data_IF_155678126793
#
_entry.id   IF_155678126793
#
_cell.length_a   1.000
_cell.length_b   1.000
_cell.length_c   1.000
_cell.angle_alpha   90.00
_cell.angle_beta   90.00
_cell.angle_gamma   90.00
#
_symmetry.space_group_name_H-M   'P 1'
#
loop_
_entity.id
_entity.type
_entity.pdbx_description
1 polymer ?
#
# COMPACT_ATOMS: atom_id res chain seq x y z
N UNK A 1 3.87 -16.20 6.94
CA UNK A 1 3.85 -15.19 6.45
C UNK A 1 5.50 -14.72 6.36
N UNK A 2 5.90 -14.39 4.81
CA UNK A 2 7.28 -13.98 4.45
C UNK A 2 6.63 -12.57 5.07
N UNK A 3 7.46 -11.50 5.02
CA UNK A 3 7.44 -10.33 5.70
C UNK A 3 8.68 -9.49 3.96
N UNK A 4 8.09 -8.58 3.28
CA UNK A 4 8.63 -8.32 2.21
C UNK A 4 8.46 -6.48 2.85
N UNK A 5 9.62 -5.66 3.52
CA UNK A 5 9.86 -4.37 3.30
C UNK A 5 9.61 -3.44 1.88
N UNK A 6 8.63 -2.17 2.07
CA UNK A 6 8.85 -1.44 1.28
C UNK A 6 9.52 -0.28 1.64
N UNK A 7 10.58 0.55 0.94
CA UNK A 7 11.46 1.61 1.33
C UNK A 7 11.29 2.98 0.45
N UNK A 8 11.16 4.11 0.94
CA UNK A 8 10.88 5.00 0.47
C UNK A 8 12.41 5.18 -1.20
N UNK A 9 12.04 5.73 -2.38
CA UNK A 9 13.23 5.76 -3.40
C UNK A 9 13.53 7.24 -3.17
N UNK A 10 12.98 8.39 -3.20
CA UNK A 10 13.24 9.77 -2.66
C UNK A 10 12.54 10.16 -1.14
N UNK A 11 13.08 11.63 -1.47
CA UNK A 11 12.94 12.69 0.34
C UNK A 11 11.28 13.23 -0.37
N UNK A 12 10.33 13.19 0.35
CA UNK A 12 9.34 14.47 0.29
C UNK A 12 7.79 14.05 0.74
N UNK A 13 6.84 13.54 0.72
CA UNK A 13 5.87 13.58 1.04
C UNK A 13 4.84 12.70 0.50
N UNK A 14 4.39 11.13 0.75
CA UNK A 14 3.26 10.67 0.23
C UNK A 14 1.51 11.51 -0.80
N UNK A 15 1.86 11.91 -1.55
CA UNK A 15 1.23 12.00 -2.62
C UNK A 15 -0.07 11.49 -2.69
N UNK A 16 0.08 9.94 -3.27
CA UNK A 16 -1.21 9.43 -3.26
C UNK A 16 -0.89 7.83 -3.13
N UNK A 17 -1.50 7.45 -2.17
CA UNK A 17 -2.06 5.88 -2.36
C UNK A 17 -2.98 5.70 -3.10
N UNK A 18 -3.23 4.78 -4.39
CA UNK A 18 -4.16 4.23 -4.96
C UNK A 18 -5.08 3.15 -4.03
N UNK A 19 -6.31 3.24 -3.50
CA UNK A 19 -6.66 2.34 -2.40
C UNK A 19 -7.05 1.11 -3.18
N UNK A 20 -7.64 1.04 -4.68
CA UNK A 20 -8.00 0.38 -5.80
C UNK A 20 -6.38 -0.72 -5.80
N UNK A 21 -5.91 0.24 -6.41
CA UNK A 21 -4.58 -0.87 -6.55
C UNK A 21 -3.81 -1.64 -5.61
N UNK A 22 -4.18 -0.59 -4.27
CA UNK A 22 -3.41 -1.91 -2.74
C UNK A 22 -4.56 -2.96 -2.24
N UNK A 23 -6.14 -2.92 -2.70
CA UNK A 23 -6.92 -3.68 -2.35
C UNK A 23 -6.92 -4.63 -3.42
N UNK A 24 -6.36 -4.89 -4.92
CA UNK A 24 -6.64 -5.40 -5.89
C UNK A 24 -4.86 -6.30 -5.46
N UNK A 25 -3.97 -5.78 -5.36
CA UNK A 25 -3.11 -6.36 -4.62
C UNK A 25 -3.02 -7.04 -3.81
N UNK A 26 -3.43 -6.86 -2.51
CA UNK A 26 -3.99 -7.47 -1.31
C UNK A 26 -4.51 -8.80 -1.72
N UNK A 27 -6.07 -8.95 -2.30
CA UNK A 27 -6.51 -9.86 -2.70
C UNK A 27 -6.04 -10.82 -4.14
N UNK A 28 -5.20 -10.25 -4.68
CA UNK A 28 -4.25 -11.15 -5.13
C UNK A 28 -3.42 -12.25 -4.20
N UNK A 29 -2.73 -11.28 -3.57
CA UNK A 29 -1.82 -12.02 -2.23
C UNK A 29 -2.49 -13.44 -1.37
N UNK A 30 -3.81 -13.54 -1.07
CA UNK A 30 -4.63 -13.62 -0.83
C UNK A 30 -5.37 -13.69 0.17
N UNK A 31 -5.38 -12.16 0.22
CA UNK A 31 -6.00 -11.59 1.43
C UNK A 31 -7.44 -10.94 1.39
N UNK A 32 -8.22 -11.58 -0.33
CA UNK A 32 -9.65 -11.45 -0.64
C UNK A 32 -9.87 -12.30 -1.16
N UNK A 33 -11.36 -12.49 -2.34
CA UNK A 33 -11.61 -13.57 -2.88
C UNK A 33 -12.10 -12.91 -4.21
N UNK A 34 -11.81 -13.63 -4.92
CA UNK A 34 -11.75 -12.66 -6.65
C UNK A 34 -13.23 -13.37 -6.88
N UNK A 35 -13.50 -14.73 -6.47
CA UNK A 35 -15.05 -15.30 -6.39
C UNK A 35 -15.31 -15.71 -4.67
N UNK A 36 -16.79 -16.06 -4.37
CA UNK A 36 -17.40 -16.01 -3.04
C UNK A 36 -16.65 -17.42 -2.21
N UNK A 37 -16.15 -18.24 -3.55
CA UNK A 37 -15.84 -19.41 -2.95
C UNK A 37 -14.15 -19.69 -2.47
N UNK A 38 -13.61 -18.82 -2.86
CA UNK A 38 -11.94 -18.71 -2.92
C UNK A 38 -11.61 -18.59 -1.14
N UNK A 39 -10.09 -19.93 -1.20
CA UNK A 39 -9.57 -19.65 0.61
C UNK A 39 -9.51 -18.63 0.73
N UNK A 40 -9.65 -17.67 1.40
CA UNK A 40 -9.07 -16.56 2.41
C UNK A 40 -7.57 -17.22 3.03
N UNK A 41 -6.73 -16.55 2.88
CA UNK A 41 -5.86 -16.10 3.79
C UNK A 41 -5.46 -14.81 4.65
N UNK A 42 -5.30 -15.25 5.89
CA UNK A 42 -5.61 -14.33 7.27
C UNK A 42 -4.23 -14.22 7.32
N UNK A 43 -3.18 -14.29 6.76
CA UNK A 43 -2.09 -14.10 7.27
C UNK A 43 -1.02 -12.81 6.21
N UNK A 44 -2.12 -13.26 4.71
CA UNK A 44 -1.53 -12.10 4.06
C UNK A 44 -2.05 -11.09 3.99
N UNK A 45 -1.28 -9.98 3.84
CA UNK A 45 -2.20 -8.35 3.80
C UNK A 45 -0.84 -7.31 3.45
N UNK A 46 -1.18 -5.94 3.26
CA UNK A 46 -0.04 -4.88 3.57
C UNK A 46 -0.49 -4.17 4.64
N UNK A 47 0.40 -3.75 5.86
CA UNK A 47 0.73 -2.78 6.60
C UNK A 47 1.23 -1.46 5.99
N UNK A 48 0.41 -0.51 5.74
CA UNK A 48 1.28 0.75 5.92
C UNK A 48 1.60 1.83 6.86
N UNK A 49 3.13 2.01 6.74
CA UNK A 49 3.67 2.60 8.09
C UNK A 49 3.30 3.95 8.05
N UNK A 50 3.38 4.89 7.11
CA UNK A 50 2.82 6.17 6.43
C UNK A 50 1.67 6.41 5.87
N UNK A 51 0.83 7.60 5.84
CA UNK A 51 -0.04 7.76 5.09
C UNK A 51 -0.05 9.16 4.17
N UNK A 52 -0.98 9.04 3.54
CA UNK A 52 -0.94 10.59 2.34
C UNK A 52 -0.73 11.54 2.84
N UNK A 53 0.29 12.38 3.34
CA UNK A 53 0.79 13.81 3.43
C UNK A 53 1.92 13.72 4.59
N UNK A 54 2.02 12.43 4.86
CA UNK A 54 3.09 11.94 5.76
C UNK A 54 4.71 12.68 5.06
N UNK A 55 5.31 13.14 5.93
CA UNK A 55 6.82 13.29 5.10
C UNK A 55 7.57 12.03 5.28
N UNK A 56 8.45 11.92 4.12
CA UNK A 56 9.19 10.92 4.34
C UNK A 56 10.41 11.15 3.51
N UNK A 57 11.50 10.06 4.46
CA UNK A 57 13.07 10.22 2.96
C UNK A 57 13.46 8.91 2.84
N UNK A 58 14.23 9.26 1.95
CA UNK A 58 14.79 8.23 1.14
C UNK A 58 15.32 6.67 2.16
N UNK A 59 14.55 5.63 2.10
CA UNK A 59 14.95 4.66 3.02
C UNK A 59 14.70 4.26 4.12
N UNK A 60 13.48 5.62 4.07
CA UNK A 60 12.29 4.85 5.46
C UNK A 60 11.76 4.05 4.82
N UNK A 61 10.83 3.76 5.99
CA UNK A 61 9.82 2.06 5.48
C UNK A 61 8.41 2.97 5.75
N UNK A 62 7.83 2.08 4.19
CA UNK A 62 6.21 2.86 3.91
C UNK A 62 4.95 1.57 3.97
N UNK A 63 5.85 0.64 3.60
CA UNK A 63 4.59 -0.43 4.30
C UNK A 63 5.73 -1.78 4.19
N UNK A 64 4.68 -2.62 5.04
CA UNK A 64 5.40 -4.02 4.99
C UNK A 64 4.06 -5.19 3.91
N UNK A 65 4.74 -5.98 2.88
CA UNK A 65 4.05 -6.55 2.85
C UNK A 65 3.81 -8.36 3.12
N UNK A 66 2.50 -8.75 3.78
CA UNK A 66 2.86 -10.42 4.48
C UNK A 66 2.37 -11.01 2.92
N UNK A 67 3.02 -12.20 3.00
CA UNK A 67 2.15 -13.08 2.13
C UNK A 67 2.87 -14.64 2.16
N UNK A 68 2.86 -15.58 1.65
CA UNK A 68 3.05 -17.03 1.75
C UNK A 68 4.60 -17.67 1.18
N UNK A 69 4.42 -16.36 0.02
CA UNK A 69 5.86 -17.24 -0.44
C UNK A 69 6.22 -15.80 -0.82
N UNK A 70 7.76 -15.25 -1.29
CA UNK A 70 8.64 -14.31 -1.50
C UNK A 70 8.31 -13.78 -3.08
N UNK A 71 7.74 -12.43 -2.83
CA UNK A 71 7.25 -11.96 -3.90
C UNK A 71 8.67 -11.27 -4.92
N UNK A 72 8.05 -11.86 -6.60
CA UNK A 72 8.98 -11.66 -7.42
C UNK A 72 9.02 -10.28 -7.68
N UNK A 73 10.06 -9.87 -7.97
CA UNK A 73 10.68 -8.34 -7.87
C UNK A 73 9.89 -7.46 -8.91
N UNK A 74 9.27 -8.44 -9.92
CA UNK A 74 8.08 -7.84 -10.91
C UNK A 74 6.96 -6.95 -10.24
N UNK A 75 6.38 -7.31 -8.54
CA UNK A 75 5.31 -7.71 -8.23
C UNK A 75 5.61 -6.25 -6.97
N UNK A 76 7.15 -6.07 -6.82
CA UNK A 76 7.40 -5.03 -6.14
C UNK A 76 7.46 -3.96 -6.65
N UNK A 77 7.92 -3.45 -8.02
CA UNK A 77 8.11 -2.64 -8.47
C UNK A 77 6.64 -2.38 -9.10
N UNK A 78 5.43 -3.16 -9.20
CA UNK A 78 3.99 -2.92 -9.52
C UNK A 78 3.95 -1.79 -8.21
N UNK A 79 3.95 -2.62 -7.31
CA UNK A 79 3.40 -1.91 -5.55
C UNK A 79 4.67 -0.26 -5.39
N UNK A 80 5.82 -0.67 -5.42
CA UNK A 80 6.84 1.17 -5.37
C UNK A 80 5.86 2.09 -6.63
N UNK A 81 5.91 1.26 -7.69
CA UNK A 81 4.83 2.03 -8.70
C UNK A 81 3.18 3.26 -8.28
N UNK A 82 2.85 2.42 -7.40
CA UNK A 82 1.80 2.81 -6.92
C UNK A 82 1.92 4.08 -5.81
N UNK A 83 2.97 4.02 -5.16
CA UNK A 83 3.76 4.93 -4.03
C UNK A 83 3.92 6.32 -4.87
N UNK A 84 2.99 7.40 -4.82
CA UNK A 84 3.65 8.77 -5.42
C UNK A 84 4.26 9.63 -3.79
N UNK A 85 5.29 9.69 -4.24
CA UNK A 85 6.30 10.33 -3.37
C UNK A 85 6.27 12.21 -4.02
N UNK A 86 6.28 13.35 -3.75
CA UNK A 86 6.33 13.75 -4.03
C UNK A 86 7.00 15.54 -3.17
N UNK A 87 6.67 16.70 -3.85
CA UNK A 87 7.50 17.76 -3.05
C UNK A 87 6.34 18.72 -2.56
N UNK A 88 5.14 18.66 -2.91
CA UNK A 88 3.86 19.12 -2.44
C UNK A 88 3.43 18.42 -0.72
N UNK A 89 3.31 19.18 0.33
CA UNK A 89 2.51 18.97 1.39
C UNK A 89 0.79 19.00 0.83
N UNK A 90 -0.10 17.52 0.59
CA UNK A 90 -1.84 17.89 0.62
C UNK A 90 -2.25 17.93 1.72
N UNK A 91 -2.94 18.97 1.68
CA UNK A 91 -4.41 18.62 3.28
C UNK A 91 -5.01 18.13 2.53
N UNK A 92 -5.99 16.48 3.23
CA UNK A 92 -6.98 16.04 2.64
C UNK A 92 -8.49 16.82 3.21
N UNK A 93 -8.96 16.67 2.10
CA UNK A 93 -10.24 17.68 1.91
C UNK A 93 -11.21 16.41 2.65
N UNK A 94 -11.02 16.39 4.35
CA UNK A 94 -12.40 15.79 5.48
C UNK A 94 -13.58 15.82 4.79
N UNK A 95 -14.11 14.27 4.31
CA UNK A 95 -15.71 14.61 3.47
C UNK A 95 -16.40 14.64 4.82
N UNK A 96 -17.06 15.37 5.24
CA UNK A 96 -18.66 15.43 5.96
C UNK A 96 -19.57 16.25 5.29
N UNK A 97 -19.96 15.96 4.65
CA UNK A 97 -21.28 16.32 3.87
C UNK A 97 -22.40 15.33 4.39
N UNK A 98 -22.94 15.67 5.52
CA UNK A 98 -24.04 14.84 6.09
C UNK A 98 -25.11 14.99 4.83
N UNK A 99 -25.49 13.44 4.83
CA UNK A 99 -26.86 14.07 3.83
C UNK A 99 -28.03 13.86 4.84
N UNK A 100 -28.67 15.07 5.10
CA UNK A 100 -30.01 15.03 5.96
C UNK A 100 -31.49 14.54 5.27
#
# INVERSE_FOLDING_TARGET
PVQTEVFADEDGYITELPALEFGLFAMRLGAGRAVKTDPLDYESGIVFDNKISDPVSKGDLIAVIFSQEVLPKKVLTEFEKNVKIGVEQFEPKEIIKIIS
#
